data_IF_137619442753
#
_entry.id   IF_137619442753
#
_cell.length_a   1.000
_cell.length_b   1.000
_cell.length_c   1.000
_cell.angle_alpha   90.00
_cell.angle_beta   90.00
_cell.angle_gamma   90.00
#
_symmetry.space_group_name_H-M   'P 1'
#
loop_
_entity.id
_entity.type
_entity.pdbx_description
1 polymer ?
#
# COMPACT_ATOMS: atom_id res chain seq x y z
N UNK A 1 10.96 -16.80 0.49
CA UNK A 1 9.59 -16.83 0.52
C UNK A 1 9.38 -18.25 0.32
N UNK A 2 9.08 -18.83 1.11
CA UNK A 2 8.19 -19.95 1.27
C UNK A 2 6.68 -20.21 0.67
N UNK A 3 6.05 -20.44 -0.33
CA UNK A 3 5.10 -20.57 -1.38
C UNK A 3 3.90 -20.79 0.19
N UNK A 4 3.24 -20.07 -0.30
CA UNK A 4 1.21 -19.98 0.65
C UNK A 4 1.37 -20.24 2.03
N UNK A 5 2.02 -19.36 2.80
CA UNK A 5 1.91 -19.40 4.24
C UNK A 5 1.58 -17.86 4.45
N UNK A 6 0.22 -17.83 4.94
CA UNK A 6 -0.75 -16.54 5.34
C UNK A 6 0.71 -15.71 6.94
N UNK A 7 0.76 -14.77 7.27
CA UNK A 7 1.39 -14.60 8.13
C UNK A 7 0.60 -14.50 9.57
N UNK A 8 0.88 -14.97 10.70
CA UNK A 8 -0.02 -14.72 11.82
C UNK A 8 0.25 -13.05 12.52
N UNK A 9 -1.03 -12.60 13.33
CA UNK A 9 -0.29 -11.21 13.84
C UNK A 9 0.28 -10.68 13.86
N UNK A 10 0.89 -11.95 14.96
CA UNK A 10 2.00 -11.04 15.58
C UNK A 10 3.35 -10.71 14.73
N UNK A 11 3.48 -11.79 13.67
CA UNK A 11 4.46 -12.19 12.79
C UNK A 11 4.18 -10.42 12.16
N UNK A 12 3.14 -10.27 11.87
CA UNK A 12 2.74 -8.99 10.62
C UNK A 12 2.94 -7.94 11.53
N UNK A 13 2.24 -7.76 13.10
CA UNK A 13 2.68 -6.47 13.81
C UNK A 13 4.34 -6.41 14.05
N UNK A 14 5.11 -7.19 14.22
CA UNK A 14 6.28 -7.49 14.28
C UNK A 14 7.30 -6.51 13.13
N UNK A 15 6.97 -7.16 11.72
CA UNK A 15 7.04 -6.37 10.52
C UNK A 15 6.69 -4.91 10.68
N UNK A 16 5.96 -5.34 10.63
CA UNK A 16 5.24 -3.37 10.26
C UNK A 16 5.75 -2.56 11.50
N UNK A 17 6.44 -2.77 12.79
CA UNK A 17 7.22 -2.20 14.02
C UNK A 17 8.56 -1.64 13.20
N UNK A 18 8.85 -3.08 12.72
CA UNK A 18 10.34 -2.57 12.40
C UNK A 18 10.79 -2.04 10.94
N UNK A 19 9.63 -2.18 10.35
CA UNK A 19 9.57 -0.99 9.28
C UNK A 19 9.24 -0.07 9.41
N UNK A 20 8.46 0.75 10.53
CA UNK A 20 7.84 1.87 11.00
C UNK A 20 9.55 2.67 11.53
N UNK A 21 10.07 1.81 12.50
CA UNK A 21 11.44 1.79 13.24
C UNK A 21 12.31 2.53 12.30
N UNK A 22 12.27 2.32 11.07
CA UNK A 22 13.59 2.45 9.50
C UNK A 22 12.89 3.57 8.86
N UNK A 23 11.37 3.55 8.96
CA UNK A 23 10.55 5.43 8.24
C UNK A 23 11.39 6.07 8.77
N UNK A 24 11.00 6.32 10.46
CA UNK A 24 10.88 7.39 11.00
C UNK A 24 11.78 8.26 10.63
N UNK A 25 13.28 8.22 10.78
CA UNK A 25 14.59 9.08 11.16
C UNK A 25 14.78 9.34 9.60
N UNK A 26 13.99 8.58 8.42
CA UNK A 26 13.60 8.61 7.07
C UNK A 26 13.27 10.15 6.41
N UNK A 27 11.86 9.53 7.45
CA UNK A 27 10.87 11.01 7.54
C UNK A 27 11.14 12.17 7.52
N UNK A 28 11.66 12.19 9.31
CA UNK A 28 12.16 13.39 9.87
C UNK A 28 13.32 14.12 9.01
N UNK A 29 13.39 13.32 7.83
CA UNK A 29 14.89 14.06 7.17
C UNK A 29 14.46 14.77 6.09
N UNK A 30 13.17 14.12 5.52
CA UNK A 30 11.96 14.39 4.42
C UNK A 30 12.59 13.52 3.53
N UNK A 31 12.84 11.88 3.64
CA UNK A 31 13.64 11.09 2.63
C UNK A 31 12.49 10.35 2.69
N UNK A 32 11.67 9.65 1.20
CA UNK A 32 10.90 8.41 1.63
C UNK A 32 11.88 7.43 1.14
N UNK A 33 11.52 6.39 1.47
CA UNK A 33 11.89 5.02 0.97
C UNK A 33 11.62 4.62 -0.08
N UNK A 34 10.52 4.51 -0.39
CA UNK A 34 10.15 4.29 -2.36
C UNK A 34 10.45 3.37 -2.78
N UNK A 35 10.82 2.40 -2.12
CA UNK A 35 10.71 0.81 -2.54
C UNK A 35 10.28 -0.09 -1.67
N UNK A 36 9.28 0.29 -0.76
CA UNK A 36 9.43 -0.94 0.40
C UNK A 36 8.00 -1.53 -0.22
N UNK A 37 8.73 -3.14 -0.38
CA UNK A 37 8.25 -4.16 -0.68
C UNK A 37 8.81 -5.89 0.00
N UNK A 38 8.35 -6.32 -0.10
CA UNK A 38 8.55 -7.94 0.69
C UNK A 38 10.27 -8.05 0.63
N UNK A 39 10.68 -7.58 -0.77
CA UNK A 39 12.17 -7.92 -0.86
C UNK A 39 12.85 -6.81 -0.27
N UNK A 40 12.24 -6.03 0.47
CA UNK A 40 13.28 -5.39 1.47
C UNK A 40 12.98 -5.85 2.67
N UNK A 41 12.55 -6.84 2.99
CA UNK A 41 12.28 -7.02 4.60
C UNK A 41 12.96 -8.72 4.56
N UNK A 42 14.00 -8.85 5.22
CA UNK A 42 14.82 -10.11 5.71
C UNK A 42 14.43 -10.50 6.68
N UNK A 43 13.91 -11.58 7.07
CA UNK A 43 13.39 -12.11 8.22
C UNK A 43 14.58 -13.94 8.41
N UNK A 44 15.14 -13.67 9.86
CA UNK A 44 15.96 -14.96 10.46
C UNK A 44 14.85 -15.41 11.26
N UNK A 45 14.72 -16.92 10.83
CA UNK A 45 14.40 -17.83 12.44
C UNK A 45 15.19 -18.73 13.18
N UNK A 46 14.34 -18.34 14.35
CA UNK A 46 14.69 -19.47 15.27
C UNK A 46 14.83 -20.87 14.81
N UNK A 47 15.26 -21.64 16.03
CA UNK A 47 14.92 -22.80 15.63
C UNK A 47 13.81 -24.24 15.51
N UNK A 48 12.94 -22.86 15.95
CA UNK A 48 11.43 -23.13 16.22
C UNK A 48 10.98 -22.46 15.08
N UNK A 49 11.26 -22.61 13.37
CA UNK A 49 10.98 -22.00 12.93
C UNK A 49 9.33 -20.26 12.79
N UNK A 50 10.69 -19.78 14.68
CA UNK A 50 9.97 -18.32 14.83
C UNK A 50 10.68 -17.13 14.59
N UNK A 51 10.20 -16.07 14.01
CA UNK A 51 11.03 -15.42 13.73
C UNK A 51 12.24 -14.57 14.81
N UNK A 52 13.09 -14.79 14.55
CA UNK A 52 14.70 -14.43 15.30
C UNK A 52 15.02 -12.80 15.25
N UNK A 53 15.05 -12.05 13.84
CA UNK A 53 15.33 -11.17 13.69
C UNK A 53 14.41 -10.78 12.56
N UNK A 54 14.24 -9.38 12.46
CA UNK A 54 13.71 -8.79 11.19
C UNK A 54 14.55 -7.09 10.73
N UNK A 55 14.88 -7.12 9.53
CA UNK A 55 15.87 -6.48 9.12
C UNK A 55 15.14 -5.80 7.96
N UNK A 56 15.01 -4.34 7.65
CA UNK A 56 14.62 -3.54 6.78
C UNK A 56 16.08 -3.39 5.86
N UNK A 57 16.00 -3.67 4.57
CA UNK A 57 17.26 -3.85 3.56
C UNK A 57 16.79 -2.77 2.15
N UNK A 58 18.03 -2.53 1.24
CA UNK A 58 18.10 -1.47 0.08
C UNK A 58 17.01 -0.36 0.11
N UNK A 59 17.85 0.33 1.11
CA UNK A 59 17.63 2.02 1.39
C UNK A 59 18.13 2.69 0.10
N UNK A 60 18.96 1.78 -0.74
CA UNK A 60 19.32 2.81 -1.96
C UNK A 60 18.59 2.93 -2.84
N UNK A 61 17.35 2.99 -3.10
CA UNK A 61 16.21 3.72 -3.98
C UNK A 61 15.83 4.83 -3.13
N UNK A 62 15.96 4.87 -2.08
CA UNK A 62 15.22 6.19 -1.03
C UNK A 62 15.17 7.96 -1.74
N UNK A 63 14.52 8.61 -1.48
CA UNK A 63 14.42 9.67 -2.05
C UNK A 63 14.12 11.13 -1.39
N UNK A 64 14.95 12.32 -1.67
CA UNK A 64 14.83 13.37 -0.94
C UNK A 64 13.50 14.18 -1.38
N UNK A 65 12.87 14.57 -0.65
CA UNK A 65 11.67 15.42 -0.84
C UNK A 65 11.80 16.81 -1.14
N UNK A 66 12.66 16.91 -2.28
CA UNK A 66 12.65 18.62 -2.26
C UNK A 66 12.55 18.69 -4.28
N UNK A 67 11.62 19.25 -5.05
CA UNK A 67 10.87 19.66 -4.28
C UNK A 67 10.06 17.95 -4.40
N UNK A 68 8.50 17.89 -4.05
CA UNK A 68 7.75 16.52 -3.86
C UNK A 68 7.62 15.76 -5.24
N UNK A 69 7.99 14.59 -5.24
CA UNK A 69 8.26 14.12 -6.82
C UNK A 69 7.19 13.85 -7.52
N UNK A 70 7.15 13.72 -8.85
CA UNK A 70 6.14 14.02 -9.97
C UNK A 70 6.19 12.56 -10.46
N UNK A 71 7.53 11.35 -10.24
CA UNK A 71 7.37 10.20 -11.14
C UNK A 71 6.90 9.02 -10.43
N UNK A 72 7.11 8.20 -11.28
CA UNK A 72 6.33 6.93 -10.72
C UNK A 72 7.56 5.85 -10.17
N UNK A 73 7.32 5.66 -8.87
CA UNK A 73 8.37 4.88 -7.97
C UNK A 73 7.99 2.96 -7.73
N UNK A 74 9.00 2.73 -7.33
CA UNK A 74 8.15 1.15 -6.57
C UNK A 74 7.42 0.08 -7.56
N UNK A 75 6.94 -1.11 -7.22
CA UNK A 75 6.02 -1.62 -7.90
C UNK A 75 5.02 -1.21 -7.82
N UNK A 76 3.78 -1.92 -9.02
CA UNK A 76 2.90 -0.88 -9.47
C UNK A 76 1.62 -1.50 -8.27
N UNK A 77 1.57 -2.60 -7.45
CA UNK A 77 0.80 -3.29 -6.66
C UNK A 77 1.05 -2.62 -5.70
N UNK A 78 1.97 -1.65 -5.13
CA UNK A 78 1.82 -1.04 -3.67
C UNK A 78 2.41 0.17 -3.83
N UNK A 79 1.60 0.93 -5.07
CA UNK A 79 1.98 2.36 -5.70
C UNK A 79 0.76 2.88 -4.86
N UNK A 80 1.14 3.98 -3.89
CA UNK A 80 -0.15 5.05 -3.24
C UNK A 80 -0.75 5.70 -4.57
N UNK A 81 -1.96 6.29 -4.07
CA UNK A 81 -2.72 6.56 -4.77
C UNK A 81 -2.21 7.98 -5.11
N UNK A 82 -1.87 8.87 -4.65
CA UNK A 82 -1.28 10.05 -5.15
C UNK A 82 -0.75 10.03 -6.34
N UNK A 83 0.65 8.77 -6.37
CA UNK A 83 1.26 8.69 -7.23
C UNK A 83 0.66 7.72 -8.51
N UNK A 84 -0.34 7.39 -8.28
CA UNK A 84 -1.02 6.14 -9.30
C UNK A 84 -1.91 7.56 -9.84
N UNK A 85 -2.11 8.90 -9.62
CA UNK A 85 -2.75 10.15 -9.89
C UNK A 85 -1.75 10.95 -10.41
N UNK A 86 -0.62 10.70 -10.32
CA UNK A 86 0.37 11.54 -10.44
C UNK A 86 0.62 12.97 -9.83
N UNK A 87 -0.48 13.35 -8.95
CA UNK A 87 -0.04 13.86 -7.78
C UNK A 87 1.37 14.23 -6.98
N UNK A 88 2.22 15.28 -6.96
CA UNK A 88 3.57 15.22 -6.30
C UNK A 88 3.13 14.51 -4.82
N UNK A 89 4.30 13.60 -4.71
CA UNK A 89 3.89 12.82 -3.48
C UNK A 89 5.13 13.10 -2.08
N UNK A 90 4.61 12.22 -1.45
CA UNK A 90 5.56 12.74 -0.17
C UNK A 90 6.06 11.62 0.33
N UNK A 91 6.64 11.54 2.04
CA UNK A 91 7.09 10.53 2.90
C UNK A 91 5.66 9.56 2.89
N UNK A 92 4.29 9.89 2.49
CA UNK A 92 3.31 9.12 3.08
C UNK A 92 3.21 7.86 1.48
N UNK A 93 3.95 7.60 0.93
CA UNK A 93 3.97 6.44 0.04
C UNK A 93 4.54 5.34 0.99
N UNK A 94 5.12 6.02 1.61
CA UNK A 94 5.99 4.38 2.34
C UNK A 94 4.87 3.79 3.33
N UNK A 95 3.85 4.55 4.10
CA UNK A 95 3.30 4.29 4.97
C UNK A 95 1.62 3.73 4.23
N UNK A 96 1.45 3.54 3.05
CA UNK A 96 0.70 3.28 2.23
C UNK A 96 1.19 1.96 1.58
N UNK A 97 2.64 1.95 1.26
CA UNK A 97 3.28 0.77 0.96
C UNK A 97 3.18 -0.63 2.06
N UNK A 98 3.65 0.17 3.49
CA UNK A 98 3.17 -0.75 4.62
C UNK A 98 1.65 -1.82 4.63
N UNK A 99 0.80 -0.36 4.54
CA UNK A 99 -0.66 -1.42 4.46
C UNK A 99 -0.47 -2.12 2.97
N UNK A 100 -0.24 -1.73 2.48
CA UNK A 100 -0.41 -3.62 1.53
C UNK A 100 0.67 -5.02 1.68
N UNK A 101 1.80 -4.51 2.57
CA UNK A 101 2.36 -5.33 3.03
C UNK A 101 1.88 -6.51 3.82
N UNK A 102 1.09 -5.50 4.64
CA UNK A 102 0.07 -6.15 6.03
C UNK A 102 -0.95 -6.64 5.34
N UNK A 103 -1.50 -6.17 4.71
CA UNK A 103 -2.58 -6.91 3.40
C UNK A 103 -2.24 -7.95 3.05
N UNK A 104 -1.07 -8.18 2.09
CA UNK A 104 -0.37 -9.33 1.58
C UNK A 104 -0.25 -10.38 2.52
N UNK A 105 0.38 -10.07 3.72
CA UNK A 105 1.14 -11.00 5.11
C UNK A 105 -0.55 -11.61 5.65
N UNK A 106 -1.73 -11.12 5.25
CA UNK A 106 -2.78 -11.65 6.03
C UNK A 106 -3.79 -12.39 4.91
N UNK A 107 -3.64 -11.80 3.91
CA UNK A 107 -4.36 -12.41 2.51
C UNK A 107 -3.53 -13.63 2.01
N UNK A 108 -2.12 -13.14 2.13
CA UNK A 108 -1.45 -14.12 1.06
C UNK A 108 -1.04 -13.79 -0.71
N UNK A 109 -2.29 -12.36 -1.36
CA UNK A 109 -2.19 -12.33 -2.34
C UNK A 109 -2.10 -10.82 -2.39
N UNK A 110 -1.46 -10.24 -3.39
CA UNK A 110 -1.26 -8.45 -3.78
C UNK A 110 -2.70 -8.31 -3.78
N UNK A 111 -3.29 -7.26 -3.30
CA UNK A 111 -4.30 -6.96 -3.03
C UNK A 111 -5.03 -5.93 -4.01
N UNK A 112 -3.91 -5.46 -4.45
CA UNK A 112 -4.11 -4.46 -6.16
C UNK A 112 -3.37 -5.02 -6.91
N UNK A 113 -3.57 -6.06 -7.32
CA UNK A 113 -3.18 -6.71 -8.48
C UNK A 113 -4.14 -7.57 -9.58
N UNK A 114 -4.31 -7.08 -10.86
CA UNK A 114 -5.86 -7.21 -11.64
C UNK A 114 -5.84 -8.89 -11.82
N UNK A 115 -6.25 -9.45 -11.71
CA UNK A 115 -6.17 -10.79 -11.71
C UNK A 115 -6.30 -11.19 -13.77
N UNK A 116 -4.66 -11.49 -14.18
CA UNK A 116 -4.67 -11.92 -15.46
C UNK A 116 -4.56 -10.85 -16.46
N UNK A 117 -3.92 -9.90 -16.02
CA UNK A 117 -3.15 -8.72 -16.33
C UNK A 117 -1.98 -8.69 -15.85
N UNK A 118 -0.70 -8.77 -16.77
CA UNK A 118 0.43 -8.15 -16.31
C UNK A 118 1.05 -7.02 -16.17
N UNK A 119 1.90 -6.73 -15.49
CA UNK A 119 2.36 -5.02 -15.17
C UNK A 119 2.90 -4.84 -16.77
N UNK A 120 2.72 -3.51 -17.03
CA UNK A 120 3.42 -2.78 -18.52
C UNK A 120 4.82 -2.50 -18.30
N UNK A 121 5.45 -2.47 -17.74
CA UNK A 121 6.80 -2.78 -17.30
C UNK A 121 7.75 -4.08 -17.63
N UNK A 122 7.18 -4.92 -18.19
CA UNK A 122 7.56 -5.90 -18.70
C UNK A 122 8.68 -5.80 -19.75
N UNK A 123 9.21 -7.19 -20.22
CA UNK A 123 10.53 -6.44 -21.22
C UNK A 123 9.72 -7.13 -22.89
N UNK A 124 9.51 -6.86 -23.58
CA UNK A 124 10.01 -5.12 -23.33
C UNK A 124 8.43 -4.76 -23.07
N UNK A 125 9.23 -2.92 -22.72
CA UNK A 125 7.67 -2.42 -21.86
C UNK A 125 6.49 -1.62 -22.95
N UNK A 126 5.29 -1.77 -22.02
CA UNK A 126 3.81 -2.08 -22.87
C UNK A 126 3.73 -0.16 -23.28
N UNK A 127 3.03 -0.15 -24.16
CA UNK A 127 2.45 1.17 -24.76
C UNK A 127 1.94 1.89 -23.51
N UNK A 128 2.12 3.27 -24.00
CA UNK A 128 1.53 4.28 -22.71
C UNK A 128 0.20 4.25 -22.41
N UNK A 129 -0.43 3.79 -23.32
CA UNK A 129 -2.10 3.33 -23.14
C UNK A 129 -2.25 1.95 -22.51
N UNK A 130 -1.24 0.63 -22.50
CA UNK A 130 -0.97 -0.47 -21.54
C UNK A 130 -0.47 0.80 -19.93
N UNK A 131 0.45 1.26 -20.04
CA UNK A 131 0.43 1.79 -18.82
C UNK A 131 -0.79 2.56 -17.85
N UNK A 132 -1.66 3.54 -18.81
CA UNK A 132 -2.85 3.91 -18.74
C UNK A 132 -3.95 3.37 -17.90
N UNK A 133 -3.78 2.71 -18.71
CA UNK A 133 -4.98 0.76 -18.56
C UNK A 133 -4.32 0.47 -17.30
N UNK A 134 -3.29 -0.05 -17.18
CA UNK A 134 -3.02 -0.50 -15.95
C UNK A 134 -3.61 0.28 -14.50
N UNK A 135 -2.81 1.56 -14.41
CA UNK A 135 -2.93 2.51 -13.53
C UNK A 135 -4.37 2.66 -12.96
N UNK A 136 -5.36 2.89 -14.25
CA UNK A 136 -7.02 2.82 -14.21
C UNK A 136 -7.13 1.87 -12.70
N UNK A 137 -6.85 0.70 -13.76
CA UNK A 137 -7.02 -0.58 -13.21
C UNK A 137 -6.83 -0.50 -11.24
N UNK A 138 -5.37 -0.02 -11.21
CA UNK A 138 -5.32 0.08 -9.61
C UNK A 138 -6.17 0.92 -8.92
N UNK A 139 -6.43 2.67 -9.69
CA UNK A 139 -6.86 3.19 -8.76
C UNK A 139 -8.36 2.58 -8.45
N UNK A 140 -9.08 1.51 -9.55
CA UNK A 140 -10.51 1.19 -9.58
C UNK A 140 -10.08 0.18 -8.13
N UNK A 141 -9.57 -0.52 -8.17
CA UNK A 141 -8.96 -1.38 -7.10
C UNK A 141 -9.15 -1.10 -5.73
N UNK A 142 -8.13 -0.04 -5.91
CA UNK A 142 -7.89 0.88 -4.52
C UNK A 142 -9.08 1.90 -4.55
N UNK A 143 -10.13 2.08 -4.90
CA UNK A 143 -11.26 2.96 -4.70
C UNK A 143 -12.24 2.08 -4.30
N UNK A 144 -12.15 0.45 -4.39
CA UNK A 144 -13.04 -0.27 -4.46
C UNK A 144 -12.89 -0.14 -2.93
N UNK A 145 -11.87 -0.84 -2.47
CA UNK A 145 -11.73 -0.88 -0.82
C UNK A 145 -12.11 0.50 -0.11
N UNK A 146 -10.93 1.55 -0.58
CA UNK A 146 -10.75 2.98 0.27
C UNK A 146 -10.93 4.15 0.26
N UNK A 147 -12.08 4.09 -1.13
CA UNK A 147 -12.90 5.21 -1.66
C UNK A 147 -14.03 5.72 -0.90
N UNK A 148 -14.39 6.56 -1.25
CA UNK A 148 -14.37 7.13 -2.67
C UNK A 148 -13.24 8.10 -2.61
N UNK A 149 -12.73 8.24 -3.86
CA UNK A 149 -11.89 8.95 -4.47
C UNK A 149 -12.32 10.49 -4.25
N UNK A 150 -11.01 11.26 -3.48
CA UNK A 150 -11.17 12.09 -3.27
C UNK A 150 -11.62 13.60 -4.16
N UNK A 151 -11.95 14.76 -3.86
CA UNK A 151 -12.62 15.56 -5.64
C UNK A 151 -11.41 16.42 -5.95
N UNK A 152 -10.25 16.78 -5.28
CA UNK A 152 -9.45 17.06 -5.13
C UNK A 152 -8.46 16.36 -6.37
N UNK A 153 -8.37 14.72 -5.95
CA UNK A 153 -7.51 13.66 -7.21
C UNK A 153 -8.34 13.44 -8.19
N UNK A 154 -9.71 14.18 -8.45
CA UNK A 154 -10.93 13.48 -9.77
C UNK A 154 -10.81 14.59 -10.46
N UNK A 155 -10.24 15.88 -10.13
CA UNK A 155 -10.04 17.52 -10.63
C UNK A 155 -8.32 17.55 -11.51
N UNK A 156 -7.70 16.62 -10.90
CA UNK A 156 -6.14 16.20 -11.44
C UNK A 156 -6.19 15.39 -12.55
N UNK A 157 -7.15 14.47 -12.89
CA UNK A 157 -7.42 13.45 -13.25
C UNK A 157 -7.73 13.73 -14.70
N UNK A 158 -7.47 13.06 -15.81
CA UNK A 158 -7.94 13.16 -17.26
C UNK A 158 -9.20 12.32 -17.00
N UNK A 159 -10.08 13.36 -18.05
CA UNK A 159 -11.50 12.99 -18.76
C UNK A 159 -12.05 11.39 -18.92
N UNK A 160 -11.18 11.00 -19.56
CA UNK A 160 -11.22 9.53 -19.63
C UNK A 160 -11.37 8.87 -18.15
N UNK A 161 -10.81 8.62 -17.11
CA UNK A 161 -10.23 8.46 -15.99
C UNK A 161 -11.43 9.02 -15.25
N UNK A 162 -11.87 9.87 -15.19
CA UNK A 162 -12.83 11.07 -14.72
C UNK A 162 -14.13 9.86 -14.52
N UNK A 163 -14.48 10.20 -16.04
CA UNK A 163 -16.02 9.14 -16.34
C UNK A 163 -16.06 7.81 -15.83
N UNK A 164 -14.66 6.69 -16.02
CA UNK A 164 -14.49 5.32 -15.31
C UNK A 164 -14.78 5.44 -13.92
N UNK A 165 -14.05 6.33 -13.05
CA UNK A 165 -14.70 6.01 -12.19
C UNK A 165 -15.98 6.76 -11.64
N UNK A 166 -16.56 7.39 -11.70
CA UNK A 166 -17.71 7.96 -11.49
C UNK A 166 -18.84 7.04 -12.57
N UNK A 167 -18.66 6.27 -13.31
CA UNK A 167 -19.21 4.80 -13.96
C UNK A 167 -19.06 3.98 -12.64
N UNK A 168 -17.73 3.64 -12.05
CA UNK A 168 -17.57 2.71 -11.57
C UNK A 168 -18.09 3.30 -9.59
N UNK A 169 -17.71 4.36 -9.10
CA UNK A 169 -18.78 4.61 -7.90
C UNK A 169 -20.36 4.56 -7.96
N UNK A 170 -21.17 5.01 -9.09
CA UNK A 170 -22.43 4.00 -9.34
C UNK A 170 -22.80 2.93 -9.61
N UNK A 171 -21.74 2.01 -10.05
CA UNK A 171 -21.79 0.84 -10.09
C UNK A 171 -21.40 0.51 -8.19
N UNK A 172 -20.75 0.55 -7.99
CA UNK A 172 -20.36 0.39 -6.30
C UNK A 172 -21.84 1.01 -4.96
N UNK A 173 -22.08 1.83 -5.57
CA UNK A 173 -23.63 2.51 -5.01
C UNK A 173 -24.63 1.43 -5.46
N UNK A 174 -24.68 0.87 -6.44
CA UNK A 174 -26.10 0.27 -7.05
C UNK A 174 -25.90 -0.60 -6.46
N UNK A 175 -24.56 -1.53 -6.32
CA UNK A 175 -24.04 -2.88 -5.42
C UNK A 175 -24.60 -3.12 -4.03
N UNK A 176 -25.21 -1.54 -3.55
CA UNK A 176 -25.44 -1.82 -1.91
C UNK A 176 -24.07 -1.05 -1.38
N UNK A 177 -23.13 -0.58 -1.76
CA UNK A 177 -21.57 0.10 -1.08
C UNK A 177 -20.90 -1.18 -1.27
N UNK A 178 -19.21 -0.43 -0.84
CA UNK A 178 -18.36 -0.83 -0.56
C UNK A 178 -17.90 -2.11 0.20
N UNK A 179 -18.68 -2.05 0.96
CA UNK A 179 -18.58 -3.25 2.13
C UNK A 179 -19.38 -4.56 1.47
N UNK A 180 -19.68 -4.52 0.53
CA UNK A 180 -20.13 -5.66 -0.36
C UNK A 180 -19.56 -6.16 -1.13
N UNK A 181 -18.77 -5.58 -1.34
CA UNK A 181 -17.83 -5.41 -2.85
C UNK A 181 -16.61 -6.29 -1.83
N UNK A 182 -16.42 -5.77 -1.06
CA UNK A 182 -14.93 -5.98 -0.59
C UNK A 182 -15.07 -6.84 0.62
N UNK A 183 -16.33 -7.58 0.71
CA UNK A 183 -16.55 -8.54 2.04
C UNK A 183 -15.72 -10.09 1.95
N UNK A 184 -15.64 -10.31 0.10
CA UNK A 184 -13.92 -11.37 0.41
C UNK A 184 -12.65 -11.62 1.14
N UNK A 185 -12.59 -9.80 0.62
CA UNK A 185 -10.75 -10.02 1.23
C UNK A 185 -11.07 -8.81 2.43
N UNK A 186 -10.52 -9.33 3.79
CA UNK A 186 -10.43 -10.63 4.11
C UNK A 186 -11.49 -11.12 5.20
N UNK A 187 -12.09 -11.69 5.73
CA UNK A 187 -13.37 -12.49 6.45
C UNK A 187 -11.92 -12.89 7.43
N UNK A 188 -10.91 -13.39 7.22
CA UNK A 188 -9.64 -13.88 7.70
C UNK A 188 -8.27 -12.70 8.87
N UNK A 189 -8.65 -11.61 8.95
CA UNK A 189 -8.08 -10.19 9.16
C UNK A 189 -8.79 -10.16 10.78
N UNK A 190 -7.28 -10.42 11.84
CA UNK A 190 -8.37 -9.94 12.97
C UNK A 190 -8.73 -8.10 12.83
N UNK A 191 -9.76 -7.97 13.64
CA UNK A 191 -10.56 -6.93 13.60
C UNK A 191 -9.58 -5.54 13.96
N UNK A 192 -8.44 -5.50 15.15
CA UNK A 192 -7.33 -4.46 15.20
C UNK A 192 -6.58 -4.38 14.17
N UNK A 193 -6.43 -5.08 13.60
CA UNK A 193 -5.11 -5.32 12.10
C UNK A 193 -6.01 -4.15 11.08
N UNK A 194 -7.57 -4.64 11.26
CA UNK A 194 -8.20 -3.87 9.99
C UNK A 194 -8.99 -2.49 10.60
N UNK A 195 -8.75 -2.11 11.84
CA UNK A 195 -8.82 -1.01 12.40
C UNK A 195 -7.31 -0.27 12.10
N UNK A 196 -6.57 -0.84 12.04
CA UNK A 196 -4.76 -0.35 11.38
C UNK A 196 -5.11 0.25 10.29
N UNK A 197 -5.13 -1.00 9.05
CA UNK A 197 -5.14 -0.64 7.91
C UNK A 197 -5.96 0.78 7.77
N UNK A 198 -7.51 0.58 8.00
CA UNK A 198 -8.58 1.67 8.02
C UNK A 198 -7.96 3.04 8.50
N UNK A 199 -6.91 3.46 8.99
CA UNK A 199 -6.17 4.07 9.81
C UNK A 199 -5.14 4.83 8.44
N UNK A 200 -4.42 4.19 8.05
CA UNK A 200 -3.08 4.25 7.39
C UNK A 200 -3.62 4.12 5.87
N UNK A 201 -4.42 3.45 5.45
CA UNK A 201 -4.92 3.41 4.22
C UNK A 201 -5.81 4.50 3.49
N UNK A 202 -5.56 5.59 3.57
CA UNK A 202 -6.44 6.54 3.30
C UNK A 202 -5.96 7.30 1.81
N UNK A 203 -6.99 7.33 1.08
CA UNK A 203 -6.79 7.60 -0.25
C UNK A 203 -5.90 9.18 0.04
N UNK A 204 -6.53 9.81 -0.15
CA UNK A 204 -5.69 11.62 0.60
C UNK A 204 -4.66 11.56 1.75
N UNK A 205 -3.31 11.12 1.51
CA UNK A 205 -2.31 11.73 2.17
C UNK A 205 -1.97 11.74 3.42
N UNK A 206 -2.73 13.26 3.33
CA UNK A 206 -2.84 14.02 4.62
C UNK A 206 -3.52 13.58 5.56
N UNK A 207 -4.45 12.86 5.62
CA UNK A 207 -5.17 12.06 6.27
C UNK A 207 -4.63 11.22 6.98
N UNK A 208 -3.43 10.55 6.24
CA UNK A 208 -3.04 9.43 6.90
C UNK A 208 -1.55 9.74 8.42
N UNK A 209 -1.49 8.88 9.13
CA UNK A 209 -0.92 9.58 10.27
C UNK A 209 0.88 9.57 9.76
N UNK A 210 2.27 9.78 10.31
CA UNK A 210 3.25 9.51 10.51
C UNK A 210 3.46 8.07 10.82
N UNK A 211 4.66 8.09 10.16
CA UNK A 211 5.51 6.81 10.72
C UNK A 211 5.91 6.52 12.53
N UNK A 212 5.72 7.52 12.86
CA UNK A 212 6.23 8.05 14.05
C UNK A 212 4.91 7.77 15.21
N UNK A 213 3.46 8.39 14.52
CA UNK A 213 2.54 8.37 15.64
C UNK A 213 2.28 6.86 15.24
N UNK A 214 2.08 5.65 14.31
CA UNK A 214 2.17 4.65 14.00
C UNK A 214 2.75 3.79 14.74
N UNK A 215 4.07 4.05 15.42
CA UNK A 215 4.90 3.06 16.37
C UNK A 215 3.93 3.46 17.72
N UNK A 216 3.34 4.40 18.25
CA UNK A 216 2.21 4.16 19.01
C UNK A 216 0.60 3.66 19.15
N UNK A 217 1.01 3.25 18.31
CA UNK A 217 -0.73 2.44 17.67
C UNK A 217 -0.90 1.27 18.95
N UNK A 218 -2.15 1.28 19.15
CA UNK A 218 -2.89 0.20 19.82
C UNK A 218 -3.18 -1.16 19.28
N UNK A 219 -2.75 -1.32 18.01
CA UNK A 219 -2.02 -2.57 17.20
C UNK A 219 -0.92 -2.83 17.65
N UNK A 220 0.07 -2.01 17.48
CA UNK A 220 1.09 -2.53 17.93
C UNK A 220 2.19 -2.58 19.23
N UNK A 221 0.77 -1.89 20.62
CA UNK A 221 1.43 -1.77 21.96
C UNK A 221 1.44 -3.45 22.34
N UNK A 222 1.52 -4.88 22.03
CA UNK A 222 2.15 -5.90 22.71
C UNK A 222 3.12 -6.32 21.97
N UNK A 223 3.99 -5.70 21.16
CA UNK A 223 4.87 -6.07 20.16
C UNK A 223 5.86 -5.56 20.96
N UNK A 224 7.21 -6.28 21.85
CA UNK A 224 8.07 -6.22 22.66
C UNK A 224 9.43 -6.15 21.56
N UNK A 225 10.01 -5.14 21.94
CA UNK A 225 11.90 -5.14 21.28
C UNK A 225 12.26 -5.78 21.45
#
# INVERSE_FOLDING_TARGET
>A
MRAKHRLEEVEAKRIAKVVLQGLVPMHEKGVAYADLKAESIVVNFDEHDSFSNIKLIKVGHAVKMEPPADFAYGEWTIQAPEALFGIPWTTKVDIWALGTLIMWAFTGAKVFDPPGIDPPDTNPPGTDQDQKTYRTLMIMLQTAFFGPVPSSFLELSDKVTKELLDTFEKGITNAGGRAKITSGVPMSMPKDALQFLNRIMKLDPRQQPSAQELLEDPWLADVVD
#
